data_IF_474603316187
#
_entry.id   IF_474603316187
#
_cell.length_a   1.000
_cell.length_b   1.000
_cell.length_c   1.000
_cell.angle_alpha   90.00
_cell.angle_beta   90.00
_cell.angle_gamma   90.00
#
_symmetry.space_group_name_H-M   'P 1'
#
loop_
_entity.id
_entity.type
_entity.pdbx_description
1 polymer ?
#
# COMPACT_ATOMS: atom_id res chain seq x y z
N UNK A 1 -5.65 10.74 21.36
CA UNK A 1 -6.67 10.78 20.84
C UNK A 1 -6.29 9.90 19.18
N UNK A 2 -6.75 8.56 18.89
CA UNK A 2 -6.40 7.73 17.71
C UNK A 2 -4.96 6.68 18.27
N UNK A 3 -4.89 6.05 18.79
CA UNK A 3 -4.91 5.01 18.03
C UNK A 3 -5.39 3.90 19.02
N UNK A 4 -7.18 3.28 18.28
CA UNK A 4 -7.35 1.95 19.42
C UNK A 4 -7.53 0.57 18.71
N UNK A 5 -7.31 0.05 19.10
CA UNK A 5 -7.55 -1.79 18.59
C UNK A 5 -6.06 -2.15 17.28
N UNK A 6 -5.37 -2.43 18.33
CA UNK A 6 -4.79 -3.82 18.12
C UNK A 6 -5.83 -5.05 17.75
N UNK A 7 -6.54 -5.22 16.98
CA UNK A 7 -7.30 -6.45 16.00
C UNK A 7 -5.99 -7.09 15.88
N UNK A 8 -4.94 -7.90 16.18
CA UNK A 8 -4.46 -9.07 16.29
C UNK A 8 -5.40 -9.88 15.54
N UNK A 9 -5.22 -10.28 14.18
CA UNK A 9 -5.73 -11.70 13.11
C UNK A 9 -4.53 -11.82 11.74
N UNK A 10 -3.74 -11.86 12.25
CA UNK A 10 -2.50 -12.43 11.72
C UNK A 10 -2.43 -12.29 10.14
N UNK A 11 -2.41 -10.48 9.88
CA UNK A 11 -2.67 -10.15 8.62
C UNK A 11 -1.10 -9.36 8.53
N UNK A 12 0.08 -9.70 7.48
CA UNK A 12 1.20 -9.19 7.43
C UNK A 12 1.00 -7.66 7.01
N UNK A 13 1.06 -6.50 7.85
CA UNK A 13 1.12 -5.43 7.28
C UNK A 13 2.50 -5.48 5.95
N UNK A 14 1.93 -4.80 4.81
CA UNK A 14 2.97 -4.71 3.88
C UNK A 14 3.15 -2.85 3.21
N UNK A 15 4.27 -2.70 3.70
CA UNK A 15 4.55 -0.63 2.93
C UNK A 15 4.96 -1.56 1.53
N UNK A 16 4.64 0.09 0.48
CA UNK A 16 4.42 -0.04 -1.01
C UNK A 16 5.29 1.48 -1.44
N UNK A 17 5.94 1.78 -1.59
CA UNK A 17 6.71 2.98 -1.93
C UNK A 17 6.91 2.79 -3.52
N UNK A 18 5.59 3.57 -4.07
CA UNK A 18 5.75 3.97 -5.70
C UNK A 18 6.36 5.26 -5.83
N UNK A 19 7.34 5.43 -6.68
CA UNK A 19 7.41 6.34 -7.75
C UNK A 19 6.11 6.91 -8.36
N UNK A 20 5.92 8.43 -8.46
CA UNK A 20 4.68 8.95 -9.13
C UNK A 20 3.84 9.66 -7.83
N UNK A 21 2.49 10.19 -8.15
CA UNK A 21 1.75 10.94 -7.11
C UNK A 21 0.66 9.76 -7.68
N UNK A 22 0.04 8.96 -6.41
CA UNK A 22 -1.29 8.76 -6.79
C UNK A 22 -2.29 9.64 -6.25
N UNK A 23 -3.30 10.20 -7.53
CA UNK A 23 -4.00 10.76 -7.98
C UNK A 23 -5.13 9.72 -7.06
N UNK A 24 -6.41 10.97 -6.46
CA UNK A 24 -7.20 10.21 -5.74
C UNK A 24 -8.26 8.92 -6.50
N UNK A 25 -7.91 8.81 -7.78
CA UNK A 25 -8.11 7.50 -8.46
C UNK A 25 -7.55 6.64 -8.12
N UNK A 26 -6.67 6.71 -8.18
CA UNK A 26 -5.67 5.73 -8.18
C UNK A 26 -5.97 5.14 -6.18
N UNK A 27 -5.70 6.27 -5.80
CA UNK A 27 -5.80 5.86 -3.88
C UNK A 27 -7.54 4.96 -4.15
N UNK A 28 -8.68 5.40 -4.98
CA UNK A 28 -9.59 4.77 -5.26
C UNK A 28 -9.98 3.30 -5.49
N UNK A 29 -8.90 2.85 -6.18
CA UNK A 29 -8.57 1.59 -6.51
C UNK A 29 -8.27 0.96 -5.44
N UNK A 30 -7.49 1.54 -4.99
CA UNK A 30 -7.14 0.72 -3.69
C UNK A 30 -7.77 0.77 -2.04
N UNK A 31 -8.53 0.41 -2.10
CA UNK A 31 -9.62 0.88 -0.69
C UNK A 31 -8.88 0.34 0.61
N UNK A 32 -8.27 -0.83 0.27
CA UNK A 32 -7.81 -1.70 1.64
C UNK A 32 -6.31 -1.25 1.93
N UNK A 33 -5.79 -0.62 1.32
CA UNK A 33 -4.86 0.30 1.53
C UNK A 33 -4.65 1.84 1.91
N UNK A 34 -4.32 1.75 3.36
CA UNK A 34 -4.15 3.61 3.39
C UNK A 34 -2.90 3.91 2.71
N UNK A 35 -3.16 5.17 2.18
CA UNK A 35 -2.05 5.81 1.38
C UNK A 35 -1.90 6.65 2.30
N UNK A 36 -0.72 7.17 2.32
CA UNK A 36 0.11 8.26 3.13
C UNK A 36 1.21 9.28 1.95
N UNK A 37 0.52 10.78 2.28
CA UNK A 37 1.02 11.68 1.19
C UNK A 37 3.03 11.59 2.05
N UNK A 38 3.87 11.52 0.77
CA UNK A 38 5.36 11.21 1.43
C UNK A 38 5.36 12.53 0.41
N UNK A 39 6.87 13.30 0.82
CA UNK A 39 7.47 14.22 -0.20
C UNK A 39 7.56 13.79 -1.73
N UNK A 40 7.19 14.42 -2.30
CA UNK A 40 7.11 14.45 -3.84
C UNK A 40 8.66 13.82 -4.44
N UNK A 41 8.90 12.79 -5.44
CA UNK A 41 8.07 12.43 -6.25
C UNK A 41 7.43 11.24 -5.99
N UNK A 42 6.90 10.71 -4.36
CA UNK A 42 7.24 9.65 -4.12
C UNK A 42 5.44 9.36 -3.71
N UNK A 43 4.81 8.35 -3.37
CA UNK A 43 3.62 7.82 -2.59
C UNK A 43 4.08 6.97 -2.05
N UNK A 44 3.12 6.71 -0.49
CA UNK A 44 3.67 5.21 0.26
C UNK A 44 2.02 4.93 0.54
N UNK A 45 2.04 3.62 0.45
CA UNK A 45 0.92 3.27 0.35
C UNK A 45 0.69 1.95 1.53
N UNK A 46 0.69 1.54 2.65
CA UNK A 46 0.57 0.40 3.30
C UNK A 46 -0.97 -0.14 3.75
N UNK A 47 -1.01 -1.66 4.14
CA UNK A 47 -2.11 -2.11 4.30
C UNK A 47 -1.78 -3.56 4.88
N UNK A 48 -2.69 -4.40 5.17
CA UNK A 48 -2.65 -5.55 5.03
C UNK A 48 -2.79 -6.35 3.76
N UNK A 49 -1.87 -7.21 4.22
CA UNK A 49 -2.34 -7.98 2.78
C UNK A 49 -1.67 -9.78 2.95
N UNK A 50 -3.44 -9.98 2.14
CA UNK A 50 -3.56 -11.22 3.10
C UNK A 50 -2.45 -12.58 2.08
N UNK A 51 -2.16 -12.28 1.35
CA UNK A 51 -1.16 -13.38 0.33
C UNK A 51 -0.39 -13.16 -0.60
N UNK A 52 0.63 -14.05 -1.15
CA UNK A 52 1.54 -13.67 -1.83
C UNK A 52 0.88 -12.83 -3.42
N UNK A 53 -0.42 -14.01 -3.62
CA UNK A 53 -1.70 -13.48 -4.76
C UNK A 53 -1.95 -12.43 -4.82
N UNK A 54 -2.51 -11.90 -3.74
CA UNK A 54 -3.49 -10.60 -3.76
C UNK A 54 -1.84 -9.53 -3.63
N UNK A 55 -0.39 -9.64 -2.97
CA UNK A 55 0.21 -8.73 -2.90
C UNK A 55 0.95 -8.68 -5.00
N UNK A 56 1.03 -10.05 -5.79
CA UNK A 56 0.97 -10.02 -7.08
C UNK A 56 -0.15 -8.88 -7.95
N UNK A 57 -1.54 -9.72 -7.48
CA UNK A 57 -2.53 -8.77 -8.13
C UNK A 57 -2.31 -6.89 -7.49
N UNK A 58 -1.61 -6.50 -6.40
CA UNK A 58 -1.66 -5.40 -6.23
C UNK A 58 -0.31 -5.04 -7.44
N UNK A 59 0.63 -5.46 -7.22
CA UNK A 59 1.78 -4.91 -8.16
C UNK A 59 1.41 -4.87 -9.72
N UNK A 60 0.41 -5.68 -9.70
CA UNK A 60 0.01 -5.71 -11.83
C UNK A 60 -0.99 -4.46 -11.81
N UNK A 61 -1.85 -3.91 -11.06
CA UNK A 61 -2.33 -2.76 -11.03
C UNK A 61 -1.80 -1.71 -10.96
N UNK A 62 -0.73 -1.43 -9.62
CA UNK A 62 -0.04 -0.26 -10.44
C UNK A 62 1.15 -0.42 -11.13
N UNK A 63 1.47 -1.22 -11.95
CA UNK A 63 1.86 -1.33 -13.35
C UNK A 63 0.56 -0.82 -14.66
N UNK A 64 -0.39 -1.39 -13.76
CA UNK A 64 -1.97 -0.70 -15.08
C UNK A 64 -1.75 0.57 -15.00
N UNK A 65 -1.94 1.07 -14.03
CA UNK A 65 -1.53 2.65 -13.74
C UNK A 65 -0.20 3.12 -13.73
N UNK A 66 0.70 2.75 -14.41
CA UNK A 66 2.26 2.93 -14.72
C UNK A 66 2.49 3.55 -13.57
N UNK A 67 2.66 2.86 -11.92
CA UNK A 67 3.12 3.22 -10.86
C UNK A 67 4.10 2.15 -10.91
N UNK A 68 5.19 3.07 -10.61
CA UNK A 68 6.62 1.75 -10.08
C UNK A 68 6.84 1.94 -8.93
N UNK A 69 6.27 0.52 -8.05
CA UNK A 69 7.18 -0.33 -7.03
C UNK A 69 8.42 0.64 -6.52
N UNK A 70 8.75 1.10 -6.40
CA UNK A 70 10.00 1.71 -5.35
C UNK A 70 10.81 0.76 -4.45
N UNK A 71 10.09 0.99 -3.52
CA UNK A 71 9.81 -0.47 -2.08
C UNK A 71 8.87 -1.29 -1.84
N UNK A 72 8.86 -2.26 -1.15
CA UNK A 72 8.38 -3.05 -0.65
C UNK A 72 8.62 -3.57 0.79
N UNK A 73 8.41 -3.00 1.68
CA UNK A 73 9.05 -3.39 2.95
C UNK A 73 7.46 -4.06 3.71
N UNK A 74 8.21 -5.08 4.26
CA UNK A 74 6.80 -5.99 5.26
C UNK A 74 7.27 -5.40 6.57
N UNK A 75 5.54 -4.84 7.22
CA UNK A 75 5.88 -4.51 8.46
C UNK A 75 5.91 -5.57 9.65
N UNK A 76 6.95 -6.19 10.67
CA UNK A 76 6.70 -6.30 11.64
C UNK A 76 5.27 -6.11 12.40
N UNK A 77 4.18 -6.87 12.41
CA UNK A 77 3.05 -6.28 13.35
C UNK A 77 4.28 -5.82 15.05
#
# INVERSE_FOLDING_TARGET
MAQPADTNTRRVRYEFLVEGELSERAQAAFPDLATTEVPVPFTRLFGPVDDESALRGMLARFDALGLTVVELRRLPD
#
